data_IF_179491462912
#
_entry.id   IF_179491462912
#
_cell.length_a   1.000
_cell.length_b   1.000
_cell.length_c   1.000
_cell.angle_alpha   90.00
_cell.angle_beta   90.00
_cell.angle_gamma   90.00
#
_symmetry.space_group_name_H-M   'P 1'
#
loop_
_entity.id
_entity.type
_entity.pdbx_description
1 polymer ?
#
# COMPACT_ATOMS: atom_id res chain seq x y z
N UNK A 1 3.50 -2.33 13.59
CA UNK A 1 4.79 -3.03 12.53
C UNK A 1 4.19 -4.35 12.15
N UNK A 2 4.26 -5.40 12.98
CA UNK A 2 3.42 -7.04 12.64
C UNK A 2 1.79 -6.72 12.02
N UNK A 3 1.03 -5.53 12.60
CA UNK A 3 -0.27 -5.39 12.39
C UNK A 3 -0.25 -4.85 10.91
N UNK A 4 0.51 -4.10 10.74
CA UNK A 4 0.68 -3.42 9.25
C UNK A 4 1.02 -4.42 7.78
N UNK A 5 2.28 -4.98 8.31
CA UNK A 5 2.12 -6.14 7.25
C UNK A 5 1.36 -7.24 7.53
N UNK A 6 0.16 -7.69 8.41
CA UNK A 6 -0.49 -8.82 8.34
C UNK A 6 -1.48 -8.08 7.24
N UNK A 7 -1.84 -7.05 7.35
CA UNK A 7 -2.98 -5.97 6.21
C UNK A 7 -2.38 -6.06 5.32
N UNK A 8 -1.18 -5.21 4.62
CA UNK A 8 -0.73 -5.34 3.81
C UNK A 8 -0.85 -7.26 2.71
N UNK A 9 -0.26 -7.48 4.02
CA UNK A 9 -0.67 -9.22 3.05
C UNK A 9 -1.85 -9.45 2.93
N UNK A 10 -3.17 -9.56 3.71
CA UNK A 10 -4.40 -9.94 3.62
C UNK A 10 -4.61 -9.49 2.55
N UNK A 11 -4.44 -8.00 1.99
CA UNK A 11 -4.57 -7.16 0.62
C UNK A 11 -4.08 -7.58 -0.54
N UNK A 12 -2.81 -8.05 -0.09
CA UNK A 12 -2.38 -9.33 -1.41
C UNK A 12 -2.79 -10.35 -1.86
N UNK A 13 -3.13 -10.84 -0.81
CA UNK A 13 -4.04 -12.08 -0.79
C UNK A 13 -5.61 -12.02 -1.67
N UNK A 14 -6.39 -11.18 -1.06
CA UNK A 14 -7.14 -10.74 -1.78
C UNK A 14 -7.51 -10.27 -2.89
N UNK A 15 -6.13 -9.36 -3.53
CA UNK A 15 -6.27 -8.60 -4.73
C UNK A 15 -5.47 -9.19 -5.95
N UNK A 16 -4.22 -9.85 -5.80
CA UNK A 16 -3.17 -10.45 -6.25
C UNK A 16 -2.78 -12.07 -5.79
N UNK A 17 -3.23 -12.70 -6.87
CA UNK A 17 -3.36 -13.94 -5.99
C UNK A 17 -1.91 -14.51 -7.12
N UNK A 18 -1.39 -14.35 -8.04
CA UNK A 18 -0.09 -14.34 -8.93
C UNK A 18 0.99 -13.37 -8.24
N UNK A 19 0.69 -12.28 -7.37
CA UNK A 19 1.31 -11.80 -7.08
C UNK A 19 1.82 -12.28 -5.64
N UNK A 20 1.05 -12.43 -4.68
CA UNK A 20 1.05 -13.46 -3.62
C UNK A 20 1.45 -14.59 -3.67
N UNK A 21 1.32 -15.29 -4.63
CA UNK A 21 2.03 -16.93 -4.81
C UNK A 21 3.45 -16.50 -5.54
N UNK A 22 3.92 -15.24 -5.92
CA UNK A 22 5.14 -15.15 -6.44
C UNK A 22 6.34 -14.55 -5.05
N UNK A 23 5.68 -14.04 -4.42
CA UNK A 23 6.28 -13.69 -3.40
C UNK A 23 6.33 -14.95 -2.79
N UNK A 24 6.38 -15.85 -2.38
CA UNK A 24 6.69 -17.15 -1.84
C UNK A 24 7.65 -17.72 -2.17
N UNK A 25 8.60 -17.09 -3.35
CA UNK A 25 9.75 -17.64 -4.27
C UNK A 25 10.69 -16.52 -3.28
N UNK A 26 10.27 -15.53 -2.79
CA UNK A 26 11.22 -14.53 -2.66
C UNK A 26 12.41 -15.71 -0.65
N UNK A 27 13.22 -15.24 -0.38
CA UNK A 27 13.98 -15.07 0.94
C UNK A 27 12.49 -15.04 2.14
N UNK A 28 12.45 -15.55 3.61
CA UNK A 28 11.28 -15.15 3.84
C UNK A 28 11.67 -14.10 4.59
N UNK A 29 12.80 -13.68 4.78
CA UNK A 29 12.96 -12.35 5.49
C UNK A 29 12.49 -11.18 4.49
N UNK A 30 12.70 -11.40 3.17
CA UNK A 30 12.63 -10.87 2.25
C UNK A 30 10.54 -10.01 1.51
N UNK A 31 9.98 -11.14 2.31
CA UNK A 31 8.40 -11.02 1.67
C UNK A 31 7.64 -9.89 2.62
N UNK A 32 7.77 -9.67 3.70
CA UNK A 32 7.97 -8.64 4.26
C UNK A 32 7.53 -7.66 3.66
N UNK A 33 8.76 -6.87 3.30
CA UNK A 33 8.84 -5.22 2.23
C UNK A 33 8.01 -5.99 1.03
N UNK A 34 7.95 -6.74 0.23
CA UNK A 34 7.44 -6.67 -0.94
C UNK A 34 6.05 -6.68 -0.29
N UNK A 35 5.52 -7.43 0.43
CA UNK A 35 3.74 -7.29 0.86
C UNK A 35 3.49 -5.84 1.34
N UNK A 36 4.13 -5.42 2.01
CA UNK A 36 4.48 -4.09 1.94
C UNK A 36 4.02 -2.66 0.86
N UNK A 37 5.26 -2.92 -0.15
CA UNK A 37 5.30 -2.20 -1.11
C UNK A 37 4.09 -2.72 -2.35
N UNK A 38 3.88 -4.12 -1.62
CA UNK A 38 2.48 -4.11 -2.69
C UNK A 38 1.02 -3.54 -2.15
N UNK A 39 1.00 -3.60 -0.58
CA UNK A 39 -0.26 -2.71 -0.53
C UNK A 39 -0.39 -1.12 -0.72
N UNK A 40 1.06 -0.84 -0.15
CA UNK A 40 1.51 0.54 -1.04
C UNK A 40 0.98 1.04 -2.54
N UNK A 41 1.32 -0.07 -3.32
CA UNK A 41 0.68 0.30 -4.71
C UNK A 41 -0.71 -0.18 -4.86
N UNK A 42 -1.59 -0.99 -4.07
CA UNK A 42 -2.55 -1.35 -4.46
C UNK A 42 -3.87 -0.24 -3.86
N UNK A 43 -3.37 0.40 -2.37
CA UNK A 43 -4.05 1.09 -2.22
C UNK A 43 -4.18 2.69 -2.82
N UNK A 44 -3.10 3.02 -3.70
CA UNK A 44 -3.13 4.26 -4.90
C UNK A 44 -4.12 3.55 -6.06
N UNK A 45 -4.17 2.27 -6.92
CA UNK A 45 -5.04 1.88 -7.14
C UNK A 45 -5.99 2.07 -6.73
N UNK A 46 -6.55 1.71 -5.29
CA UNK A 46 -8.20 2.00 -4.99
C UNK A 46 -8.40 2.88 -5.15
N UNK A 47 -7.61 4.03 -4.91
CA UNK A 47 -8.19 5.96 -4.88
C UNK A 47 -8.19 6.07 -6.54
N UNK A 48 -7.75 4.95 -7.17
CA UNK A 48 -7.87 5.78 -8.59
C UNK A 48 -8.87 4.61 -9.22
N UNK A 49 -9.15 3.95 -8.79
CA UNK A 49 -10.32 3.08 -9.44
C UNK A 49 -11.56 2.45 -8.44
N UNK A 50 -11.50 3.13 -7.17
CA UNK A 50 -12.84 1.99 -6.18
C UNK A 50 -13.21 3.73 -5.48
N UNK A 51 -12.90 5.43 -5.93
CA UNK A 51 -12.99 6.28 -5.27
C UNK A 51 -15.17 6.51 -5.67
N UNK A 52 -15.53 5.58 -6.83
CA UNK A 52 -16.88 5.90 -6.96
C UNK A 52 -17.11 7.04 -8.30
N UNK A 53 -18.65 7.62 -8.53
CA UNK A 53 -18.27 8.93 -9.34
C UNK A 53 -17.68 9.97 -9.03
N UNK A 54 -16.86 10.23 -8.69
CA UNK A 54 -16.05 11.51 -8.20
C UNK A 54 -15.19 11.96 -9.53
N UNK A 55 -15.17 13.72 -9.44
CA UNK A 55 -14.79 13.92 -10.34
C UNK A 55 -13.25 13.78 -10.46
N UNK A 56 -12.45 13.91 -12.02
CA UNK A 56 -11.15 13.48 -12.06
C UNK A 56 -10.40 14.37 -10.81
N UNK A 57 -10.51 15.68 -10.89
CA UNK A 57 -9.82 16.55 -10.36
C UNK A 57 -9.72 16.12 -8.48
N UNK A 58 -11.06 15.59 -7.85
CA UNK A 58 -10.83 14.94 -6.84
C UNK A 58 -9.72 14.04 -6.85
N UNK A 59 -9.75 12.73 -7.50
CA UNK A 59 -9.48 11.27 -7.16
C UNK A 59 -7.69 11.89 -7.87
N UNK A 60 -7.58 13.37 -8.57
CA UNK A 60 -6.13 13.53 -8.78
C UNK A 60 -5.49 14.03 -7.48
N UNK A 61 -6.61 14.87 -6.74
CA UNK A 61 -6.25 15.41 -5.00
C UNK A 61 -5.91 14.31 -4.24
N UNK A 62 -6.79 13.29 -4.17
CA UNK A 62 -6.69 12.32 -3.30
C UNK A 62 -5.46 11.73 -3.15
N UNK A 63 -4.91 11.33 -4.53
CA UNK A 63 -3.83 10.21 -4.87
C UNK A 63 -2.73 11.33 -4.70
N UNK A 64 -2.64 12.96 -4.78
CA UNK A 64 -1.61 13.79 -4.48
C UNK A 64 -1.56 13.70 -2.93
N UNK A 65 -2.61 13.93 -2.34
CA UNK A 65 -2.52 13.92 -0.90
C UNK A 65 -1.64 12.66 -0.08
N UNK A 66 -2.20 11.55 -1.15
CA UNK A 66 -1.35 10.23 -0.61
C UNK A 66 0.02 10.66 -0.71
N UNK A 67 0.03 10.53 -1.75
CA UNK A 67 1.91 10.91 -2.10
C UNK A 67 2.73 11.47 -1.07
N UNK A 68 2.12 13.16 -0.80
CA UNK A 68 2.50 14.07 -0.05
C UNK A 68 2.66 13.40 1.87
N UNK A 69 1.91 12.75 1.71
CA UNK A 69 1.42 11.72 3.31
C UNK A 69 2.86 11.03 3.53
N UNK A 70 2.92 9.95 2.23
CA UNK A 70 3.93 9.23 2.08
C UNK A 70 5.62 9.80 2.48
N UNK A 71 5.78 10.87 1.55
CA UNK A 71 6.82 11.79 1.70
C UNK A 71 7.26 12.29 3.00
N UNK A 72 5.81 13.21 3.60
CA UNK A 72 6.29 13.71 4.67
C UNK A 72 6.20 12.63 5.93
N UNK A 73 5.54 11.24 5.81
CA UNK A 73 5.71 10.42 7.04
C UNK A 73 7.35 9.41 7.13
N UNK A 74 7.80 9.52 5.45
CA UNK A 74 9.26 9.13 5.22
C UNK A 74 10.12 10.24 5.79
N UNK A 75 10.21 11.22 6.12
CA UNK A 75 10.90 12.13 6.13
C UNK A 75 10.91 12.35 7.50
N UNK A 76 9.61 11.98 8.57
CA UNK A 76 9.69 12.40 9.69
C UNK A 76 10.22 10.62 10.50
N UNK A 77 10.41 9.85 9.79
CA UNK A 77 10.59 8.18 10.01
C UNK A 77 9.48 7.64 10.99
N UNK A 78 8.45 7.99 10.75
CA UNK A 78 7.38 7.66 11.31
C UNK A 78 5.77 7.88 10.59
N UNK A 79 4.53 7.12 10.69
CA UNK A 79 3.77 7.19 9.48
C UNK A 79 2.45 6.51 11.16
N UNK A 80 1.30 6.90 10.77
CA UNK A 80 -0.16 6.49 11.90
C UNK A 80 -0.85 5.64 11.15
N UNK A 81 -0.58 6.22 9.62
CA UNK A 81 -1.23 4.89 8.87
C UNK A 81 -0.63 3.53 8.34
N UNK A 82 -1.55 2.60 8.19
CA UNK A 82 -0.74 1.32 8.39
C UNK A 82 -0.33 1.26 7.50
N UNK A 83 -0.99 1.39 5.98
CA UNK A 83 -0.30 1.33 4.79
C UNK A 83 1.35 1.86 4.94
N UNK A 84 1.57 3.14 4.79
CA UNK A 84 2.47 3.88 5.07
C UNK A 84 3.47 3.61 5.92
N UNK A 85 3.28 2.91 7.20
CA UNK A 85 3.82 2.41 8.55
C UNK A 85 4.37 1.14 8.18
N UNK A 86 3.98 0.66 6.86
CA UNK A 86 4.55 -1.01 6.59
C UNK A 86 5.84 -0.48 5.49
N UNK A 87 6.05 0.62 5.12
CA UNK A 87 7.08 1.03 4.08
C UNK A 87 8.05 1.38 4.21
#
# INVERSE_FOLDING_TARGET
MDESYALCKEFNKRHGTTYYWSTKVLPPDKRPHVHALYGFCRYADDIVDDLGPVPVAEREAALASFGQRFFRDLQAGASTDPVLMAV
#
